data_IF_382852288230
#
_entry.id   IF_382852288230
#
_cell.length_a   1.000
_cell.length_b   1.000
_cell.length_c   1.000
_cell.angle_alpha   90.00
_cell.angle_beta   90.00
_cell.angle_gamma   90.00
#
_symmetry.space_group_name_H-M   'P 1'
#
loop_
_entity.id
_entity.type
_entity.pdbx_description
1 polymer ?
#
# COMPACT_ATOMS: atom_id res chain seq x y z
N UNK A 1 15.20 16.00 73.76
CA UNK A 1 15.23 16.42 72.36
C UNK A 1 14.91 15.74 71.29
N UNK A 2 14.27 15.72 70.43
CA UNK A 2 13.70 14.78 69.71
C UNK A 2 13.77 15.66 68.27
N UNK A 3 14.96 15.15 66.74
CA UNK A 3 14.36 15.38 65.78
C UNK A 3 14.79 14.09 64.87
N UNK A 4 13.32 13.74 64.44
CA UNK A 4 12.32 14.18 63.24
C UNK A 4 13.09 13.99 61.98
N UNK A 5 13.75 13.07 61.52
CA UNK A 5 14.23 12.77 60.24
C UNK A 5 13.34 12.23 59.20
N UNK A 6 13.34 13.53 58.58
CA UNK A 6 12.13 13.90 57.58
C UNK A 6 12.63 12.33 56.39
N UNK A 7 11.15 12.37 55.78
CA UNK A 7 10.76 10.70 54.93
C UNK A 7 11.29 11.65 54.05
N UNK A 8 12.03 10.55 52.64
CA UNK A 8 12.12 10.76 51.24
C UNK A 8 11.62 9.46 51.44
N UNK A 9 10.35 10.15 50.92
CA UNK A 9 9.20 9.88 50.12
C UNK A 9 9.76 9.84 48.67
N UNK A 10 10.24 8.78 48.05
CA UNK A 10 10.66 8.67 46.83
C UNK A 10 9.19 8.04 46.16
N UNK A 11 7.91 9.39 45.76
CA UNK A 11 6.93 8.99 44.92
C UNK A 11 7.79 9.03 43.95
N UNK A 12 7.91 7.49 43.01
CA UNK A 12 8.38 7.24 41.80
C UNK A 12 6.63 7.62 41.57
N UNK A 13 6.62 8.30 40.64
CA UNK A 13 5.40 8.95 39.90
C UNK A 13 5.68 8.32 38.67
N UNK A 14 5.39 6.72 38.55
CA UNK A 14 5.29 6.07 37.26
C UNK A 14 3.88 6.83 36.84
N UNK A 15 4.55 8.04 35.84
CA UNK A 15 3.23 8.65 35.41
C UNK A 15 3.06 7.80 34.02
N UNK A 16 2.02 7.04 34.13
CA UNK A 16 1.67 6.01 33.34
C UNK A 16 1.03 7.09 31.69
N UNK A 17 2.12 7.56 30.95
CA UNK A 17 2.18 8.29 29.67
C UNK A 17 1.13 8.06 29.25
N UNK A 18 -0.17 8.52 29.71
CA UNK A 18 -1.90 8.20 28.84
C UNK A 18 -1.26 9.22 27.52
N UNK A 19 -0.45 8.59 26.38
CA UNK A 19 -0.07 9.07 25.10
C UNK A 19 -1.74 9.70 24.74
N UNK A 20 -1.55 11.17 23.88
CA UNK A 20 -2.53 12.13 23.94
C UNK A 20 -3.21 11.75 22.53
N UNK A 21 -4.14 11.42 22.03
CA UNK A 21 -4.59 10.78 20.90
C UNK A 21 -5.19 12.24 19.98
N UNK A 22 -4.38 12.23 19.05
CA UNK A 22 -5.09 13.28 18.44
C UNK A 22 -5.33 12.69 17.32
N UNK A 23 -6.72 13.42 16.87
CA UNK A 23 -7.91 13.18 16.30
C UNK A 23 -7.45 13.93 14.95
N UNK A 24 -7.25 13.28 13.70
CA UNK A 24 -6.81 14.34 11.97
C UNK A 24 -8.18 14.21 11.67
N UNK A 25 -7.93 15.54 10.97
CA UNK A 25 -8.92 15.82 10.18
C UNK A 25 -8.80 15.83 8.46
N UNK A 26 -10.00 15.37 8.05
CA UNK A 26 -10.46 14.94 6.59
C UNK A 26 -10.10 16.03 5.52
N UNK A 27 -9.79 16.08 4.53
CA UNK A 27 -9.67 17.00 3.44
C UNK A 27 -9.62 16.03 2.49
N UNK A 28 -10.74 16.56 1.65
CA UNK A 28 -10.70 15.80 -0.03
C UNK A 28 -10.35 16.66 -1.10
N UNK A 29 -9.09 16.19 -1.51
CA UNK A 29 -8.28 16.19 -2.18
C UNK A 29 -8.56 16.07 -4.03
N UNK A 30 -9.32 14.71 -4.05
CA UNK A 30 -9.75 14.97 -5.25
C UNK A 30 -11.53 14.04 -5.13
N UNK A 31 -12.15 14.52 -6.08
CA UNK A 31 -13.86 13.71 -6.23
C UNK A 31 -13.68 13.58 -7.82
N UNK A 32 -13.79 12.19 -7.99
CA UNK A 32 -13.68 11.19 -9.19
C UNK A 32 -14.93 11.12 -9.33
N UNK A 33 -15.59 11.95 -10.84
CA UNK A 33 -16.82 11.38 -10.99
C UNK A 33 -16.90 9.87 -11.47
N UNK A 34 -17.84 9.05 -11.57
CA UNK A 34 -18.65 7.85 -11.58
C UNK A 34 -18.99 8.00 -12.44
N UNK A 35 -18.96 6.85 -13.70
CA UNK A 35 -20.33 7.17 -14.77
C UNK A 35 -19.31 5.96 -16.40
N UNK A 36 -20.35 6.04 -17.56
CA UNK A 36 -20.08 5.26 -18.57
C UNK A 36 -19.26 5.94 -19.43
N UNK A 37 -19.60 7.15 -19.11
CA UNK A 37 -18.71 8.16 -20.21
C UNK A 37 -17.37 8.22 -20.14
N UNK A 38 -16.46 8.48 -21.60
CA UNK A 38 -15.09 8.50 -21.69
C UNK A 38 -14.25 9.55 -20.49
N UNK A 39 -15.13 10.59 -20.23
CA UNK A 39 -14.48 11.64 -19.44
C UNK A 39 -14.45 11.55 -17.77
N UNK A 40 -15.34 10.24 -17.37
CA UNK A 40 -16.02 9.92 -16.04
C UNK A 40 -15.20 8.38 -15.72
N UNK A 41 -15.01 8.14 -14.44
CA UNK A 41 -14.79 6.50 -14.34
C UNK A 41 -15.73 5.22 -14.17
N UNK A 42 -15.71 4.54 -14.87
CA UNK A 42 -16.47 3.27 -14.81
C UNK A 42 -16.34 2.19 -13.90
N UNK A 43 -16.83 2.69 -12.57
CA UNK A 43 -17.25 1.81 -11.50
C UNK A 43 -18.36 0.94 -11.92
N UNK A 44 -18.31 -0.67 -11.54
CA UNK A 44 -19.29 -1.51 -12.03
C UNK A 44 -19.95 -1.96 -10.56
N UNK A 45 -21.35 -1.57 -10.45
CA UNK A 45 -21.63 -1.89 -9.45
C UNK A 45 -22.18 -3.44 -9.62
N UNK A 46 -22.03 -4.45 -8.55
CA UNK A 46 -22.47 -5.91 -8.48
C UNK A 46 -22.91 -5.86 -7.01
N UNK A 47 -24.36 -6.63 -7.16
CA UNK A 47 -24.44 -6.66 -5.97
C UNK A 47 -24.89 -5.31 -4.47
N UNK A 48 -24.66 -4.35 -5.28
CA UNK A 48 -24.68 -2.72 -4.54
C UNK A 48 -23.39 -2.62 -3.95
N UNK A 49 -22.20 -3.39 -4.32
CA UNK A 49 -20.92 -2.53 -4.42
C UNK A 49 -20.02 -1.97 -5.82
N UNK A 50 -19.73 -1.15 -5.34
CA UNK A 50 -18.91 -0.28 -6.41
C UNK A 50 -17.61 -1.92 -6.55
N UNK A 51 -17.26 -1.73 -7.96
CA UNK A 51 -16.19 -2.86 -8.04
C UNK A 51 -15.54 -2.30 -9.39
N UNK A 52 -14.76 -3.20 -10.05
CA UNK A 52 -13.39 -2.10 -10.41
C UNK A 52 -12.72 -1.36 -10.34
N UNK A 53 -12.93 -0.61 -8.89
CA UNK A 53 -11.87 0.29 -8.31
C UNK A 53 -10.91 0.13 -7.56
N UNK A 54 -9.72 0.50 -8.04
CA UNK A 54 -8.07 0.45 -7.32
C UNK A 54 -8.14 0.51 -6.00
N UNK A 55 -7.76 -1.27 -5.02
CA UNK A 55 -7.92 -0.45 -3.58
C UNK A 55 -7.30 0.87 -3.10
N UNK A 56 -5.66 1.22 -3.52
CA UNK A 56 -5.29 2.32 -3.68
C UNK A 56 -5.20 2.99 -4.71
N UNK A 57 -5.14 4.57 -4.70
CA UNK A 57 -5.56 5.40 -5.50
C UNK A 57 -4.58 6.49 -6.04
N UNK A 58 -3.55 5.72 -6.94
CA UNK A 58 -2.47 6.85 -7.11
C UNK A 58 -2.70 8.19 -7.46
N UNK A 59 -1.76 9.00 -6.27
CA UNK A 59 -2.04 10.42 -6.38
C UNK A 59 -1.16 10.84 -6.27
N UNK A 60 -0.40 12.28 -6.68
CA UNK A 60 0.11 13.30 -6.76
C UNK A 60 -0.29 14.19 -6.36
N UNK A 61 0.02 15.16 -5.99
CA UNK A 61 -0.11 16.70 -5.41
C UNK A 61 -1.42 16.70 -6.35
N UNK A 62 -1.18 17.08 -7.44
CA UNK A 62 -2.63 17.87 -8.32
C UNK A 62 -3.56 16.65 -9.23
N UNK A 63 -2.78 15.31 -9.73
CA UNK A 63 -3.01 14.55 -10.30
C UNK A 63 -3.51 13.46 -9.70
N UNK A 64 -4.43 12.37 -10.01
CA UNK A 64 -4.98 10.80 -9.23
C UNK A 64 -5.00 10.26 -11.12
N UNK A 65 -4.56 9.35 -11.09
CA UNK A 65 -4.18 8.17 -11.96
C UNK A 65 -5.28 7.25 -12.04
N UNK A 66 -6.01 6.69 -12.87
CA UNK A 66 -7.07 5.26 -12.73
C UNK A 66 -6.90 4.65 -14.05
N UNK A 67 -6.93 3.49 -13.72
CA UNK A 67 -6.47 2.51 -14.87
C UNK A 67 -8.00 2.35 -15.27
N UNK A 68 -8.42 1.93 -16.62
CA UNK A 68 -9.06 1.94 -16.97
C UNK A 68 -9.13 0.61 -17.89
N UNK A 69 -9.27 -0.87 -17.14
CA UNK A 69 -8.59 -1.45 -18.06
C UNK A 69 -9.97 -2.24 -19.45
N UNK A 70 -11.04 -1.82 -19.21
CA UNK A 70 -12.03 -2.13 -20.42
C UNK A 70 -11.75 -1.07 -21.96
N UNK A 71 -11.16 -0.05 -21.33
CA UNK A 71 -10.64 1.16 -22.23
C UNK A 71 -9.43 1.04 -22.91
N UNK A 72 -8.67 0.00 -22.11
CA UNK A 72 -7.23 -0.18 -22.37
C UNK A 72 -5.95 1.58 -22.04
N UNK A 73 -6.49 1.76 -21.19
CA UNK A 73 -6.12 3.22 -20.54
C UNK A 73 -6.39 3.54 -19.72
N UNK A 74 -5.24 4.78 -19.14
CA UNK A 74 -5.02 5.04 -17.44
C UNK A 74 -5.70 6.86 -17.91
N UNK A 75 -6.41 7.07 -17.29
CA UNK A 75 -7.04 8.00 -17.36
C UNK A 75 -6.29 8.98 -16.23
N UNK A 76 -6.25 10.38 -16.19
CA UNK A 76 -5.34 11.05 -15.44
C UNK A 76 -6.63 12.01 -15.03
N UNK A 77 -6.75 12.38 -13.47
CA UNK A 77 -7.90 13.43 -13.49
C UNK A 77 -6.97 14.59 -12.46
N UNK A 78 -7.49 15.57 -12.68
CA UNK A 78 -6.86 16.88 -11.51
C UNK A 78 -7.95 16.74 -10.02
N UNK A 79 -7.53 17.66 -9.36
CA UNK A 79 -8.15 17.60 -7.90
C UNK A 79 -9.60 17.59 -8.22
N UNK A 80 -10.24 18.56 -8.92
CA UNK A 80 -11.55 18.60 -8.98
C UNK A 80 -12.72 17.38 -9.82
N UNK A 81 -11.56 16.44 -10.20
CA UNK A 81 -12.54 15.30 -11.03
C UNK A 81 -12.70 15.08 -12.42
N UNK A 82 -12.31 16.59 -12.64
CA UNK A 82 -11.75 16.40 -14.33
C UNK A 82 -11.03 15.55 -14.96
N UNK A 83 -11.13 14.87 -16.45
CA UNK A 83 -9.85 14.33 -16.97
C UNK A 83 -9.28 15.18 -17.45
N UNK A 84 -8.06 15.31 -17.07
CA UNK A 84 -7.14 15.97 -17.54
C UNK A 84 -6.33 15.18 -18.63
N UNK A 85 -6.05 14.38 -18.85
CA UNK A 85 -5.03 13.15 -20.17
C UNK A 85 -5.37 12.15 -19.90
N UNK A 86 -5.66 11.86 -21.36
CA UNK A 86 -5.33 9.88 -21.29
C UNK A 86 -3.93 9.41 -21.56
N UNK A 87 -3.69 8.17 -20.82
CA UNK A 87 -2.35 7.27 -21.26
C UNK A 87 -2.67 5.90 -21.89
N UNK A 88 -2.50 5.73 -23.01
CA UNK A 88 -2.84 4.46 -23.74
C UNK A 88 -3.08 4.09 -24.92
N UNK A 89 -4.11 2.60 -25.75
CA UNK A 89 -5.06 2.90 -27.13
C UNK A 89 -6.23 2.83 -26.48
N UNK A 90 -7.17 3.80 -26.71
CA UNK A 90 -8.19 3.56 -26.79
C UNK A 90 -9.03 2.70 -27.56
N UNK A 91 -10.00 2.18 -27.41
CA UNK A 91 -11.00 1.92 -28.41
C UNK A 91 -12.24 2.67 -28.47
N UNK A 92 -11.84 4.20 -27.84
CA UNK A 92 -12.27 4.99 -27.95
C UNK A 92 -12.10 6.17 -28.81
N UNK A 93 -13.04 6.97 -29.75
CA UNK A 93 -12.50 8.46 -30.05
C UNK A 93 -12.05 9.40 -29.22
N UNK A 94 -10.95 10.34 -29.27
CA UNK A 94 -10.12 10.79 -28.48
C UNK A 94 -11.62 11.73 -27.72
N UNK A 95 -11.65 12.20 -26.89
CA UNK A 95 -12.08 13.46 -26.37
C UNK A 95 -11.78 14.62 -26.58
N UNK A 96 -12.59 15.71 -26.90
CA UNK A 96 -12.25 16.76 -27.25
C UNK A 96 -11.52 17.88 -26.30
N UNK A 97 -10.76 18.18 -26.84
CA UNK A 97 -10.11 19.49 -25.57
C UNK A 97 -8.67 18.67 -24.59
N UNK A 98 -8.68 17.13 -24.53
CA UNK A 98 -8.60 15.99 -23.55
C UNK A 98 -7.59 15.52 -24.64
N UNK A 99 -5.56 15.97 -23.63
CA UNK A 99 -4.69 15.25 -24.60
C UNK A 99 -4.55 13.78 -24.29
N UNK A 100 -4.11 13.05 -25.00
CA UNK A 100 -3.97 11.75 -25.31
C UNK A 100 -2.70 11.27 -25.36
N UNK A 101 -2.10 10.42 -25.11
CA UNK A 101 -0.89 10.20 -25.00
C UNK A 101 -0.67 8.47 -25.50
N UNK A 102 -0.38 8.13 -27.26
CA UNK A 102 -0.14 7.02 -27.54
C UNK A 102 0.28 5.87 -26.20
N UNK A 103 0.00 5.28 -25.93
CA UNK A 103 0.91 4.20 -25.44
C UNK A 103 0.20 2.61 -25.80
N UNK A 104 0.83 1.47 -25.86
CA UNK A 104 0.27 -0.24 -26.02
C UNK A 104 0.39 -0.82 -24.58
N UNK A 105 -0.28 -0.61 -23.86
CA UNK A 105 -0.52 -1.66 -22.56
C UNK A 105 -1.00 -2.89 -23.46
N UNK A 106 -0.07 -3.80 -22.77
CA UNK A 106 -1.03 -5.49 -22.73
C UNK A 106 -2.05 -5.31 -21.61
N UNK A 107 -1.79 -5.75 -20.35
CA UNK A 107 -2.99 -5.33 -19.52
C UNK A 107 -2.66 -4.48 -18.66
N UNK A 108 -3.53 -3.81 -17.93
CA UNK A 108 -2.78 -2.91 -16.62
C UNK A 108 -3.06 -3.60 -16.08
N UNK A 109 -2.26 -3.63 -14.39
CA UNK A 109 -2.45 -4.19 -13.92
C UNK A 109 -2.50 -2.81 -12.13
N UNK A 110 -1.55 -3.27 -11.54
CA UNK A 110 -0.93 -2.54 -10.31
C UNK A 110 -0.84 -1.21 -11.03
N UNK A 111 -1.10 0.27 -10.70
CA UNK A 111 -0.65 1.47 -10.91
C UNK A 111 -0.23 2.30 -9.76
N UNK A 112 1.58 2.44 -9.63
CA UNK A 112 1.56 3.34 -8.80
C UNK A 112 2.09 4.53 -9.41
N UNK A 113 2.29 5.80 -8.58
CA UNK A 113 2.83 7.08 -8.81
C UNK A 113 3.50 7.81 -7.71
N UNK A 114 5.26 8.30 -8.80
CA UNK A 114 5.92 9.12 -7.86
C UNK A 114 5.71 10.26 -7.71
N UNK A 115 6.45 10.67 -6.77
CA UNK A 115 7.04 12.17 -6.29
C UNK A 115 6.65 13.56 -7.36
N UNK A 116 7.17 12.63 -8.58
CA UNK A 116 7.05 13.75 -9.76
C UNK A 116 5.61 13.76 -10.40
N UNK A 117 5.15 12.51 -9.89
CA UNK A 117 3.64 12.48 -11.02
C UNK A 117 3.83 11.59 -11.47
N UNK A 118 4.96 10.87 -12.30
CA UNK A 118 5.21 9.66 -13.38
C UNK A 118 4.42 8.41 -12.41
N UNK A 119 4.07 7.98 -13.77
CA UNK A 119 3.37 6.82 -13.54
C UNK A 119 4.56 5.25 -13.48
N UNK A 120 4.18 4.24 -12.57
CA UNK A 120 5.26 3.26 -12.53
C UNK A 120 3.78 2.44 -12.88
N UNK A 121 3.44 1.25 -14.26
CA UNK A 121 2.44 1.16 -14.30
C UNK A 121 3.20 -0.77 -14.24
N UNK A 122 2.30 -1.51 -14.08
CA UNK A 122 2.09 -3.00 -13.98
C UNK A 122 1.52 -3.24 -15.38
N UNK A 123 2.62 -3.57 -16.40
CA UNK A 123 2.70 -3.68 -18.28
C UNK A 123 2.29 -5.44 -17.58
N UNK A 124 1.12 -6.27 -17.79
CA UNK A 124 1.02 -7.70 -18.17
C UNK A 124 1.02 -7.66 -19.85
N UNK A 125 1.70 -9.08 -20.15
CA UNK A 125 2.19 -9.65 -21.74
C UNK A 125 0.91 -9.93 -22.55
N UNK A 126 -0.51 -10.12 -21.49
CA UNK A 126 -1.61 -10.73 -22.03
C UNK A 126 -2.66 -9.15 -22.57
N UNK A 127 -3.06 -9.30 -23.67
CA UNK A 127 -3.82 -7.67 -23.97
C UNK A 127 -5.40 -8.10 -24.21
N UNK A 128 -5.70 -9.27 -23.75
CA UNK A 128 -6.97 -9.54 -23.53
C UNK A 128 -7.78 -9.91 -22.45
N UNK A 129 -8.62 -9.02 -21.69
CA UNK A 129 -9.03 -8.89 -20.43
C UNK A 129 -9.43 -10.79 -20.19
N UNK A 130 -8.89 -11.49 -19.05
CA UNK A 130 -9.83 -12.59 -19.40
C UNK A 130 -11.28 -12.77 -19.11
N UNK A 131 -11.30 -13.46 -20.31
CA UNK A 131 -12.95 -13.88 -20.50
C UNK A 131 -12.85 -15.08 -19.19
N UNK A 132 -13.46 -14.99 -18.42
CA UNK A 132 -13.70 -15.75 -17.09
C UNK A 132 -14.40 -16.94 -17.60
N UNK A 133 -14.03 -18.34 -17.60
CA UNK A 133 -14.92 -19.34 -18.36
C UNK A 133 -16.18 -18.96 -17.90
N UNK A 134 -17.25 -19.92 -19.36
CA UNK A 134 -17.91 -19.84 -18.68
C UNK A 134 -19.21 -21.01 -17.60
N UNK A 135 -19.19 -20.22 -16.57
CA UNK A 135 -19.87 -21.38 -15.08
C UNK A 135 -18.14 -21.31 -14.02
N UNK A 136 -17.73 -20.25 -14.29
CA UNK A 136 -16.78 -19.36 -13.14
C UNK A 136 -17.48 -18.54 -12.41
N UNK A 137 -17.68 -19.28 -11.14
CA UNK A 137 -18.52 -17.60 -9.89
C UNK A 137 -17.95 -16.81 -10.27
N UNK A 138 -18.03 -15.27 -10.86
CA UNK A 138 -17.01 -13.77 -10.93
C UNK A 138 -16.88 -13.73 -8.95
N UNK A 139 -15.20 -13.87 -8.97
CA UNK A 139 -14.75 -13.39 -7.91
C UNK A 139 -15.40 -11.83 -6.74
N UNK A 140 -16.49 -11.31 -8.28
CA UNK A 140 -17.43 -10.38 -7.48
C UNK A 140 -18.35 -10.75 -6.81
N UNK A 141 -18.70 -11.88 -6.30
CA UNK A 141 -19.72 -12.76 -5.41
C UNK A 141 -19.07 -12.55 -4.03
N UNK A 142 -18.22 -13.01 -3.53
CA UNK A 142 -17.36 -12.94 -2.33
C UNK A 142 -17.48 -11.65 -1.99
N UNK A 143 -18.66 -11.02 -1.45
CA UNK A 143 -19.03 -10.36 0.17
C UNK A 143 -18.47 -9.44 0.58
N UNK A 144 -16.87 -8.89 0.19
CA UNK A 144 -15.72 -7.65 0.09
C UNK A 144 -16.24 -6.79 -0.92
N UNK A 145 -16.21 -5.90 -1.14
CA UNK A 145 -16.08 -4.73 -2.58
C UNK A 145 -14.74 -4.84 -2.45
N UNK A 146 -13.50 -5.40 -2.32
CA UNK A 146 -12.15 -5.78 -2.62
C UNK A 146 -11.89 -6.06 -4.02
N UNK A 147 -11.45 -5.11 -4.81
CA UNK A 147 -10.81 -5.19 -6.56
C UNK A 147 -9.23 -6.03 -5.74
N UNK A 148 -9.51 -7.83 -5.79
CA UNK A 148 -8.20 -8.03 -5.62
C UNK A 148 -7.29 -8.37 -6.64
N UNK A 149 -6.22 -7.30 -6.78
CA UNK A 149 -4.76 -7.29 -7.37
C UNK A 149 -4.73 -8.87 -7.80
N UNK A 150 -4.96 -9.35 -6.61
CA UNK A 150 -3.76 -11.00 -6.66
C UNK A 150 -4.94 -11.53 -7.63
N UNK A 151 -3.84 -11.29 -9.10
CA UNK A 151 -4.78 -12.39 -10.28
C UNK A 151 -4.75 -13.97 -9.82
N UNK A 152 -5.89 -14.39 -9.58
CA UNK A 152 -5.72 -16.22 -9.74
C UNK A 152 -4.68 -16.36 -10.86
N UNK A 153 -4.28 -15.79 -11.63
CA UNK A 153 -3.57 -16.40 -12.93
C UNK A 153 -2.48 -15.68 -12.74
N UNK A 154 -1.09 -16.09 -12.64
CA UNK A 154 0.14 -15.48 -12.50
C UNK A 154 0.21 -14.93 -14.13
N UNK A 155 -0.15 -13.51 -14.61
CA UNK A 155 0.29 -13.60 -15.95
C UNK A 155 2.24 -12.56 -15.70
N UNK A 156 2.58 -13.03 -16.41
CA UNK A 156 3.96 -12.77 -17.09
C UNK A 156 3.52 -10.90 -16.98
N UNK A 157 4.42 -9.76 -16.33
CA UNK A 157 4.52 -8.61 -16.58
C UNK A 157 5.74 -7.83 -16.80
N UNK A 158 6.06 -6.86 -17.33
CA UNK A 158 7.28 -5.50 -16.70
C UNK A 158 6.36 -4.07 -16.36
N UNK A 159 7.28 -3.43 -15.53
CA UNK A 159 6.79 -2.57 -14.79
C UNK A 159 7.13 -1.46 -16.20
N UNK A 160 6.07 -0.62 -16.50
CA UNK A 160 6.72 0.99 -17.19
C UNK A 160 6.94 1.90 -16.01
N UNK A 161 7.78 2.60 -16.44
CA UNK A 161 7.53 3.97 -15.81
C UNK A 161 7.59 4.97 -16.91
N UNK A 162 6.40 5.85 -16.65
CA UNK A 162 5.77 6.55 -18.24
C UNK A 162 5.28 7.71 -17.25
N UNK A 163 5.96 9.07 -17.88
CA UNK A 163 5.10 10.72 -17.78
C UNK A 163 4.14 10.75 -17.67
N UNK A 164 3.56 11.32 -16.90
CA UNK A 164 1.98 12.34 -17.52
C UNK A 164 2.03 12.59 -18.88
N UNK A 165 3.18 12.96 -19.27
CA UNK A 165 2.97 12.81 -21.09
C UNK A 165 3.39 11.74 -21.99
N UNK A 166 2.93 10.66 -21.71
CA UNK A 166 3.22 9.44 -21.96
C UNK A 166 4.72 8.83 -22.38
N UNK A 167 5.67 9.96 -22.20
CA UNK A 167 7.06 9.79 -22.34
C UNK A 167 7.68 8.42 -21.14
N UNK A 168 8.05 7.25 -21.56
CA UNK A 168 8.86 6.14 -21.20
C UNK A 168 10.06 6.37 -20.71
N UNK A 169 10.09 6.10 -19.27
CA UNK A 169 11.72 6.27 -18.58
C UNK A 169 12.26 4.84 -19.08
N UNK A 170 11.52 4.25 -18.13
CA UNK A 170 12.48 2.97 -18.20
C UNK A 170 11.00 1.45 -18.42
N UNK A 171 11.57 0.63 -19.18
CA UNK A 171 10.71 -0.97 -18.50
C UNK A 171 11.87 -1.80 -17.99
N UNK A 172 11.41 -2.18 -16.56
CA UNK A 172 12.04 -3.08 -16.10
C UNK A 172 11.34 -4.20 -16.04
N UNK A 173 12.12 -5.47 -16.02
CA UNK A 173 11.71 -6.88 -15.90
C UNK A 173 12.41 -7.08 -14.45
N UNK A 174 12.29 -8.44 -13.54
CA UNK A 174 12.44 -8.64 -12.56
C UNK A 174 13.72 -8.52 -11.88
N UNK A 175 14.89 -9.05 -12.90
CA UNK A 175 15.86 -9.09 -12.57
C UNK A 175 16.63 -7.13 -13.05
N UNK A 176 16.03 -5.90 -12.90
CA UNK A 176 16.44 -5.03 -13.73
C UNK A 176 16.66 -4.48 -14.84
N UNK A 177 16.96 -5.46 -15.53
CA UNK A 177 16.91 -5.85 -17.34
C UNK A 177 15.41 -6.42 -17.65
N UNK A 178 14.91 -5.78 -19.25
CA UNK A 178 13.61 -5.98 -19.57
C UNK A 178 13.87 -7.48 -20.58
N UNK A 179 14.56 -8.28 -20.11
CA UNK A 179 14.96 -9.76 -20.30
C UNK A 179 13.66 -10.77 -19.40
N UNK A 180 13.69 -9.93 -18.40
CA UNK A 180 13.27 -11.13 -17.39
C UNK A 180 11.60 -10.95 -16.66
N UNK A 181 10.56 -11.05 -17.10
CA UNK A 181 9.44 -10.57 -17.07
C UNK A 181 9.00 -11.05 -15.28
N UNK A 182 8.51 -9.90 -14.43
CA UNK A 182 8.16 -10.59 -13.18
C UNK A 182 6.82 -11.55 -13.42
N UNK A 183 6.76 -12.68 -12.87
CA UNK A 183 5.45 -13.59 -12.66
C UNK A 183 4.60 -13.32 -11.77
N UNK A 184 4.71 -12.71 -10.49
CA UNK A 184 3.38 -12.04 -9.81
C UNK A 184 4.09 -10.68 -9.32
N UNK A 185 2.97 -10.17 -8.80
CA UNK A 185 3.89 -8.71 -7.99
C UNK A 185 2.81 -8.70 -7.34
N UNK A 186 2.91 -8.78 -6.20
CA UNK A 186 2.22 -8.64 -5.15
C UNK A 186 1.94 -6.71 -4.95
N UNK A 187 2.88 -6.13 -4.71
CA UNK A 187 2.76 -4.46 -4.59
C UNK A 187 3.99 -3.91 -4.89
N UNK A 188 3.63 -2.52 -5.57
CA UNK A 188 4.26 -1.64 -6.20
C UNK A 188 4.21 -0.59 -5.08
N UNK A 189 5.70 0.16 -4.63
CA UNK A 189 5.92 0.85 -3.32
C UNK A 189 6.72 2.09 -4.34
N UNK A 190 6.50 3.04 -4.47
CA UNK A 190 7.30 4.19 -4.84
C UNK A 190 8.30 4.66 -3.63
N UNK A 191 9.25 5.22 -3.51
CA UNK A 191 10.24 5.47 -2.93
C UNK A 191 10.23 7.11 -3.17
N UNK A 192 11.30 7.72 -2.35
CA UNK A 192 12.02 9.11 -2.51
C UNK A 192 12.40 9.42 -3.92
N UNK A 193 12.32 10.34 -4.79
CA UNK A 193 12.76 10.61 -6.31
C UNK A 193 12.46 8.91 -7.14
N UNK A 194 13.22 8.85 -7.36
CA UNK A 194 13.51 7.42 -8.54
C UNK A 194 13.83 5.92 -8.28
N UNK A 195 13.40 5.99 -6.61
CA UNK A 195 13.63 4.91 -5.66
C UNK A 195 12.02 3.90 -6.02
N UNK A 196 12.10 2.75 -6.56
CA UNK A 196 11.31 1.88 -6.48
C UNK A 196 11.54 0.74 -5.87
N UNK A 197 10.33 0.12 -5.22
CA UNK A 197 10.45 -0.63 -4.09
C UNK A 197 8.94 -1.90 -4.60
N UNK A 198 9.65 -3.33 -5.43
CA UNK A 198 8.58 -4.47 -5.40
C UNK A 198 8.69 -5.51 -4.59
N UNK A 199 7.35 -5.91 -4.81
CA UNK A 199 7.23 -7.19 -3.73
C UNK A 199 7.09 -8.20 -4.68
N UNK A 200 7.33 -9.16 -5.11
CA UNK A 200 7.37 -9.94 -6.24
C UNK A 200 7.47 -11.33 -6.25
N UNK A 201 7.65 -12.25 -6.89
CA UNK A 201 7.97 -13.63 -7.01
C UNK A 201 9.05 -13.98 -8.34
N UNK A 202 9.95 -14.32 -8.01
CA UNK A 202 10.81 -14.95 -8.94
C UNK A 202 11.27 -16.57 -8.45
N UNK A 203 11.30 -17.43 -9.03
CA UNK A 203 11.57 -18.60 -9.00
C UNK A 203 10.28 -19.53 -7.67
N UNK A 204 9.49 -18.97 -7.69
CA UNK A 204 8.63 -19.42 -6.78
C UNK A 204 9.16 -19.38 -5.12
N UNK A 205 10.04 -18.19 -5.43
CA UNK A 205 10.13 -17.48 -4.35
C UNK A 205 10.30 -15.85 -4.30
N UNK A 206 9.07 -15.51 -2.82
CA UNK A 206 8.91 -13.94 -3.06
C UNK A 206 9.77 -12.87 -2.66
N UNK A 207 9.92 -12.12 -2.80
CA UNK A 207 11.06 -11.34 -2.29
C UNK A 207 11.07 -9.33 -2.67
N UNK A 208 11.36 -8.92 -1.84
CA UNK A 208 11.66 -7.11 -1.84
C UNK A 208 12.56 -6.78 -2.78
N UNK A 209 12.60 -6.37 -4.16
CA UNK A 209 13.85 -5.44 -4.73
C UNK A 209 13.12 -4.05 -5.02
N UNK A 210 14.93 -3.47 -4.42
CA UNK A 210 14.51 -2.52 -4.33
C UNK A 210 15.46 -2.07 -5.84
N UNK A 211 14.90 -0.79 -6.45
CA UNK A 211 15.34 -0.06 -7.92
C UNK A 211 15.65 1.41 -7.78
N UNK A 212 16.87 1.82 -8.30
CA UNK A 212 16.74 3.43 -8.53
C UNK A 212 17.51 3.60 -9.71
N UNK A 213 17.01 4.33 -10.37
CA UNK A 213 17.27 4.92 -11.82
C UNK A 213 16.79 3.90 -12.60
N UNK A 214 16.40 3.24 -12.90
CA UNK A 214 16.02 1.70 -13.36
C UNK A 214 17.09 0.58 -13.44
N UNK A 215 17.83 0.59 -12.30
CA UNK A 215 18.65 -0.63 -11.93
C UNK A 215 18.26 -1.21 -10.78
N UNK A 216 18.80 -2.36 -10.25
CA UNK A 216 18.07 -3.32 -9.67
C UNK A 216 18.96 -2.77 -8.55
N UNK A 217 19.11 -2.28 -7.19
CA UNK A 217 20.28 -2.31 -5.95
C UNK A 217 20.34 -3.01 -5.28
N UNK A 218 19.18 -3.46 -5.14
CA UNK A 218 19.44 -5.02 -3.69
C UNK A 218 18.21 -5.65 -3.82
N UNK A 219 18.01 -6.56 -2.95
CA UNK A 219 16.74 -7.38 -2.78
C UNK A 219 16.98 -8.36 -1.12
N UNK A 220 15.80 -8.46 -1.09
CA UNK A 220 15.41 -9.17 0.51
C UNK A 220 14.49 -10.27 0.19
N UNK A 221 15.35 -11.47 0.04
CA UNK A 221 14.18 -12.94 -0.17
C UNK A 221 13.90 -13.05 1.32
N UNK A 222 12.55 -13.75 1.52
CA UNK A 222 11.83 -14.46 2.26
C UNK A 222 12.40 -15.37 2.93
N UNK A 223 12.75 -16.79 2.24
CA UNK A 223 13.54 -17.86 2.33
C UNK A 223 14.78 -17.65 3.53
N UNK A 224 15.03 -15.78 3.02
CA UNK A 224 17.15 -15.77 3.74
C UNK A 224 16.80 -14.93 5.08
N UNK A 225 15.70 -14.75 4.85
CA UNK A 225 14.97 -14.21 6.43
C UNK A 225 15.46 -15.04 7.64
N UNK A 226 16.62 -14.74 8.52
CA UNK A 226 16.91 -15.35 9.61
C UNK A 226 15.69 -15.40 10.85
N UNK A 227 14.63 -14.90 10.67
CA UNK A 227 13.66 -14.95 11.44
C UNK A 227 12.88 -16.37 11.92
N UNK A 228 13.10 -16.77 10.44
CA UNK A 228 12.40 -18.28 10.31
C UNK A 228 13.59 -20.03 10.78
N UNK A 229 14.46 -19.20 11.03
CA UNK A 229 15.71 -20.16 11.55
C UNK A 229 15.81 -19.65 12.87
N UNK A 230 15.19 -19.25 13.86
CA UNK A 230 15.37 -18.90 15.08
C UNK A 230 15.07 -19.99 16.00
N UNK A 231 14.94 -19.76 17.39
CA UNK A 231 14.59 -21.13 18.56
C UNK A 231 13.27 -20.68 18.39
N UNK A 232 12.83 -20.00 18.47
CA UNK A 232 11.06 -19.66 18.13
C UNK A 232 10.66 -20.25 17.29
N UNK A 233 11.14 -20.85 16.25
CA UNK A 233 10.53 -21.39 15.10
C UNK A 233 10.26 -22.80 15.73
N UNK A 234 11.02 -23.57 16.53
CA UNK A 234 10.71 -24.72 17.67
C UNK A 234 9.45 -24.73 17.71
N UNK A 235 8.70 -23.56 18.51
CA UNK A 235 7.90 -23.63 19.50
C UNK A 235 6.02 -22.56 18.59
N UNK A 236 6.79 -22.07 17.81
CA UNK A 236 5.38 -21.40 16.91
C UNK A 236 6.29 -21.45 15.39
N UNK A 237 4.87 -21.45 14.51
CA UNK A 237 4.31 -21.32 13.21
C UNK A 237 4.50 -19.69 12.86
N UNK A 238 5.55 -19.12 12.35
CA UNK A 238 6.24 -18.31 11.69
C UNK A 238 5.40 -17.46 10.69
N UNK A 239 4.64 -16.64 10.38
CA UNK A 239 4.15 -16.00 9.04
C UNK A 239 4.57 -14.61 8.86
N UNK A 240 5.31 -14.43 7.63
CA UNK A 240 5.55 -13.23 7.44
C UNK A 240 4.23 -12.07 7.04
N UNK A 241 4.12 -11.22 7.78
CA UNK A 241 2.49 -10.60 7.63
C UNK A 241 2.67 -9.37 6.50
N UNK A 242 3.80 -8.64 6.64
CA UNK A 242 4.07 -7.43 5.79
C UNK A 242 5.75 -7.41 5.34
N UNK A 243 6.21 -6.44 4.34
CA UNK A 243 7.46 -6.45 4.65
C UNK A 243 6.80 -4.53 4.03
N UNK A 244 7.49 -3.36 4.55
CA UNK A 244 7.28 -1.71 4.08
C UNK A 244 8.74 -1.63 4.29
N UNK A 245 9.38 -1.13 3.22
CA UNK A 245 10.78 -0.52 2.55
C UNK A 245 10.56 1.12 3.31
N UNK A 246 11.65 1.58 3.93
CA UNK A 246 11.98 3.24 4.49
C UNK A 246 11.49 3.88 3.26
N UNK A 247 11.17 4.86 2.85
CA UNK A 247 11.36 5.71 1.48
C UNK A 247 12.57 5.90 0.75
N UNK A 248 13.53 6.06 1.63
CA UNK A 248 14.75 6.36 1.05
C UNK A 248 15.82 5.19 1.04
N UNK A 249 14.97 3.94 1.09
CA UNK A 249 16.07 2.86 0.98
C UNK A 249 17.18 2.34 1.68
N UNK A 250 17.31 2.79 2.97
CA UNK A 250 17.77 2.36 4.01
C UNK A 250 17.72 1.08 4.30
N UNK A 251 16.30 0.46 4.81
CA UNK A 251 15.85 -0.41 5.54
C UNK A 251 14.83 -0.91 5.26
N UNK A 252 14.20 -2.10 5.86
CA UNK A 252 12.93 -2.51 5.41
C UNK A 252 12.33 -3.10 6.67
N UNK A 253 11.26 -2.47 7.36
CA UNK A 253 10.44 -3.22 8.47
C UNK A 253 9.53 -4.42 7.94
N UNK A 254 9.87 -5.24 8.70
CA UNK A 254 9.20 -6.80 8.52
C UNK A 254 8.35 -7.10 9.19
N UNK A 255 7.06 -7.26 9.38
CA UNK A 255 6.32 -8.02 10.81
C UNK A 255 5.99 -9.23 10.66
N UNK A 256 5.94 -9.83 11.62
CA UNK A 256 5.98 -11.67 11.73
C UNK A 256 4.85 -11.66 12.27
N UNK A 257 4.16 -12.89 12.87
CA UNK A 257 2.61 -13.25 13.70
C UNK A 257 3.69 -15.09 13.60
N UNK A 258 3.45 -14.85 14.80
CA UNK A 258 4.00 -16.50 15.87
C UNK A 258 2.71 -16.88 16.88
N UNK A 259 2.15 -18.01 16.05
CA UNK A 259 1.39 -18.91 16.39
C UNK A 259 1.80 -19.93 16.82
N UNK A 260 1.21 -19.93 18.15
CA UNK A 260 1.66 -21.57 18.65
C UNK A 260 1.17 -22.52 18.12
N UNK A 261 2.12 -23.46 17.91
CA UNK A 261 2.31 -24.86 17.03
C UNK A 261 1.52 -25.79 17.73
N UNK A 262 1.33 -25.85 18.93
CA UNK A 262 0.68 -26.79 19.99
C UNK A 262 -1.00 -26.36 19.79
N UNK A 263 -1.24 -25.45 19.86
CA UNK A 263 -2.74 -24.77 19.92
C UNK A 263 -3.20 -23.76 18.70
N UNK A 264 -2.57 -23.35 17.68
CA UNK A 264 -2.27 -22.74 16.62
C UNK A 264 -2.98 -21.35 16.87
N UNK A 265 -2.91 -20.86 17.95
CA UNK A 265 -3.36 -19.61 18.11
C UNK A 265 -2.23 -18.22 18.15
N UNK A 266 -2.37 -17.50 17.82
CA UNK A 266 -1.34 -16.22 17.51
C UNK A 266 -1.54 -15.90 18.92
N UNK A 267 0.39 -15.65 19.26
CA UNK A 267 0.76 -15.56 20.49
C UNK A 267 1.34 -13.71 20.88
N UNK A 268 1.96 -13.64 19.88
CA UNK A 268 2.89 -12.14 19.31
C UNK A 268 2.97 -11.70 18.05
N UNK A 269 3.16 -10.79 17.68
CA UNK A 269 3.75 -10.29 16.25
C UNK A 269 4.90 -9.74 17.00
N UNK A 270 5.86 -9.80 15.88
CA UNK A 270 7.52 -8.83 15.97
C UNK A 270 7.38 -7.91 14.63
N UNK A 271 8.20 -7.04 14.96
CA UNK A 271 8.62 -5.94 14.27
C UNK A 271 9.82 -5.81 14.08
N UNK A 272 10.75 -6.46 12.98
CA UNK A 272 12.01 -6.35 12.72
C UNK A 272 12.31 -5.17 11.60
N UNK A 273 13.97 -4.72 12.05
CA UNK A 273 14.55 -3.80 10.50
C UNK A 273 15.28 -4.94 10.09
N UNK A 274 15.35 -4.69 8.46
CA UNK A 274 16.22 -5.61 7.91
C UNK A 274 17.12 -4.06 7.07
N UNK A 275 18.21 -4.58 6.88
CA UNK A 275 18.94 -4.23 6.02
C UNK A 275 18.83 -4.88 4.73
N UNK A 276 18.67 -4.02 3.50
CA UNK A 276 19.27 -4.60 2.36
C UNK A 276 20.15 -5.53 1.97
N UNK A 277 20.74 -6.87 1.55
CA UNK A 277 21.96 -7.28 0.95
C UNK A 277 22.93 -7.55 2.47
N UNK A 278 22.16 -7.42 3.68
CA UNK A 278 22.49 -7.98 4.84
C UNK A 278 22.08 -8.90 5.82
N UNK A 279 22.35 -9.83 6.76
CA UNK A 279 22.17 -10.68 7.16
C UNK A 279 21.40 -10.03 8.70
N UNK A 280 22.25 -8.86 9.01
CA UNK A 280 21.94 -8.27 10.49
C UNK A 280 20.28 -7.88 9.94
N UNK A 281 19.69 -7.94 11.07
CA UNK A 281 18.22 -8.04 11.58
C UNK A 281 18.42 -7.15 12.98
N UNK A 282 17.76 -6.21 13.22
CA UNK A 282 17.31 -5.81 14.93
C UNK A 282 15.43 -6.20 15.40
N UNK A 283 15.27 -6.43 16.53
CA UNK A 283 14.32 -6.37 16.81
C UNK A 283 13.12 -5.26 17.50
N UNK A 284 12.45 -4.51 16.57
CA UNK A 284 12.33 -2.76 17.02
C UNK A 284 10.94 -3.07 18.28
N UNK A 285 9.95 -4.31 17.88
CA UNK A 285 9.07 -4.19 18.62
C UNK A 285 7.96 -5.51 18.57
N UNK A 286 7.39 -5.85 19.88
CA UNK A 286 6.40 -7.08 20.30
C UNK A 286 5.83 -6.76 20.59
N UNK A 287 5.15 -6.97 19.70
CA UNK A 287 3.05 -6.71 19.68
C UNK A 287 2.49 -7.73 20.03
N UNK A 288 1.45 -7.73 21.43
CA UNK A 288 0.50 -9.02 22.14
C UNK A 288 -1.10 -9.26 21.66
N UNK A 289 -1.54 -7.73 21.03
CA UNK A 289 -2.65 -7.61 20.30
C UNK A 289 -2.34 -8.48 18.97
N UNK A 290 -3.64 -9.38 18.33
CA UNK A 290 -3.25 -9.40 17.09
C UNK A 290 -4.27 -8.43 15.94
N UNK A 291 -5.09 -7.35 16.58
CA UNK A 291 -5.35 -6.69 15.84
C UNK A 291 -4.30 -5.40 15.31
N UNK A 292 -3.76 -5.24 16.19
CA UNK A 292 -2.21 -3.92 16.01
C UNK A 292 -1.36 -4.42 14.84
N UNK A 293 -1.59 -3.93 13.58
CA UNK A 293 -0.71 -4.36 12.62
C UNK A 293 0.35 -3.65 12.48
N UNK A 294 1.61 -3.64 11.55
CA UNK A 294 2.46 -2.50 10.96
C UNK A 294 1.69 -2.01 9.43
N UNK A 295 1.24 -0.51 9.76
CA UNK A 295 0.25 -0.07 8.85
C UNK A 295 1.90 0.72 8.16
N UNK A 296 2.32 1.34 8.54
CA UNK A 296 3.51 2.25 7.29
C UNK A 296 4.68 2.56 7.66
N UNK A 297 5.49 3.18 7.34
CA UNK A 297 6.76 3.99 7.89
C UNK A 297 7.16 4.99 6.99
N UNK A 298 7.54 6.31 7.97
CA UNK A 298 8.01 7.91 7.57
C UNK A 298 9.28 7.68 6.95
N UNK A 299 9.70 9.14 6.93
CA UNK A 299 11.05 9.34 6.40
C UNK A 299 12.05 9.71 7.07
N UNK A 300 11.02 10.12 8.38
CA UNK A 300 11.56 10.22 9.59
C UNK A 300 12.45 9.12 10.42
N UNK A 301 11.84 7.97 9.68
CA UNK A 301 11.92 6.65 10.38
C UNK A 301 10.98 6.20 11.38
N UNK A 302 9.92 6.82 11.88
CA UNK A 302 8.93 6.76 12.60
C UNK A 302 8.31 5.97 11.89
N UNK A 303 7.71 4.71 12.48
CA UNK A 303 6.28 3.63 11.90
C UNK A 303 4.55 4.29 12.77
N UNK A 304 3.63 3.53 11.84
CA UNK A 304 2.74 3.82 12.22
C UNK A 304 2.56 1.75 12.84
N UNK A 305 1.69 1.60 13.83
CA UNK A 305 1.10 0.63 14.26
C UNK A 305 -0.42 0.99 13.84
N UNK A 306 -1.02 0.01 13.30
CA UNK A 306 -2.76 0.12 13.23
C UNK A 306 -3.79 -0.31 14.07
N UNK A 307 -4.73 -0.22 14.54
CA UNK A 307 -5.45 -0.53 15.48
C UNK A 307 -6.99 0.36 15.32
N UNK A 308 -8.15 -1.33 15.05
CA UNK A 308 -9.15 -0.55 14.62
C UNK A 308 -9.55 -0.48 15.59
N UNK A 309 -10.66 1.07 15.83
CA UNK A 309 -11.38 1.23 17.06
C UNK A 309 -13.07 1.38 16.68
N UNK A 310 -13.48 1.23 18.03
CA UNK A 310 -14.93 1.86 17.63
C UNK A 310 -15.81 0.92 16.43
N UNK A 311 -15.71 -0.45 16.68
CA UNK A 311 -16.27 -1.22 15.46
C UNK A 311 -15.87 -0.97 14.07
N UNK A 312 -14.80 -0.22 13.81
CA UNK A 312 -14.24 0.12 12.57
C UNK A 312 -14.95 1.20 12.44
N UNK A 313 -15.14 2.46 12.70
CA UNK A 313 -15.50 3.68 13.13
C UNK A 313 -14.32 4.66 13.20
N UNK A 314 -13.77 4.11 13.77
CA UNK A 314 -12.39 4.75 14.01
C UNK A 314 -10.65 3.95 14.15
N UNK A 315 -9.75 4.72 13.17
CA UNK A 315 -8.80 3.90 13.93
C UNK A 315 -7.73 4.37 14.43
N UNK A 316 -6.61 4.09 15.56
CA UNK A 316 -6.21 4.54 16.12
C UNK A 316 -4.44 4.21 15.22
N UNK A 317 -3.76 5.27 14.82
CA UNK A 317 -2.16 5.33 14.35
C UNK A 317 -1.04 5.23 16.33
N UNK A 318 -1.12 4.07 16.32
CA UNK A 318 0.31 4.04 17.31
C UNK A 318 1.29 4.78 16.63
N UNK A 319 2.37 5.58 17.33
CA UNK A 319 3.61 6.61 16.68
C UNK A 319 4.43 5.94 17.40
N UNK A 320 5.53 5.12 16.45
CA UNK A 320 6.73 4.66 17.21
C UNK A 320 8.06 5.33 16.66
N UNK A 321 8.86 5.43 17.40
CA UNK A 321 10.48 6.10 16.87
C UNK A 321 10.82 4.79 16.25
N UNK A 322 12.22 5.64 15.45
CA UNK A 322 13.01 4.56 15.20
C UNK A 322 13.80 3.30 15.94
N UNK A 323 13.42 3.44 17.16
CA UNK A 323 13.97 2.16 17.88
C UNK A 323 12.60 1.40 18.57
N UNK A 324 11.54 1.85 18.43
CA UNK A 324 10.92 1.08 18.72
C UNK A 324 9.47 1.81 19.97
N UNK A 325 9.99 2.41 20.31
CA UNK A 325 9.64 3.45 21.12
C UNK A 325 8.09 3.88 20.77
N UNK A 326 7.13 3.85 21.80
CA UNK A 326 5.74 4.38 21.38
C UNK A 326 5.97 5.78 21.57
N UNK A 327 5.80 7.14 20.88
CA UNK A 327 5.98 8.16 20.82
C UNK A 327 5.00 9.34 21.11
N UNK A 328 3.27 8.38 19.94
CA UNK A 328 2.08 9.73 20.35
C UNK A 328 1.60 8.68 19.69
N UNK A 329 -0.47 8.66 19.75
CA UNK A 329 -1.17 8.15 18.91
C UNK A 329 -1.74 9.44 18.08
N UNK A 330 -2.39 9.10 16.99
CA UNK A 330 -2.99 9.56 15.73
C UNK A 330 -4.35 8.53 15.91
N UNK A 331 -5.37 9.32 15.22
CA UNK A 331 -6.61 8.58 15.30
C UNK A 331 -7.32 9.35 13.96
N UNK A 332 -7.76 8.25 12.99
CA UNK A 332 -8.79 8.71 11.64
C UNK A 332 -9.94 8.76 12.27
N UNK A 333 -11.01 9.50 12.20
CA UNK A 333 -12.65 9.02 12.65
C UNK A 333 -13.30 9.37 11.31
N UNK A 334 -13.40 8.23 11.13
CA UNK A 334 -14.37 7.82 9.87
C UNK A 334 -16.02 8.17 9.86
N UNK A 335 -16.43 9.20 9.02
CA UNK A 335 -17.48 9.81 9.58
C UNK A 335 -18.73 9.11 8.80
N UNK A 336 -19.70 9.19 9.19
CA UNK A 336 -20.53 8.07 8.69
C UNK A 336 -21.43 7.92 7.85
N UNK A 337 -21.93 7.20 6.92
CA UNK A 337 -21.50 5.67 7.09
C UNK A 337 -20.42 5.31 7.00
N UNK A 338 -19.74 4.10 7.83
CA UNK A 338 -18.77 3.51 7.28
C UNK A 338 -18.20 2.48 6.22
N UNK A 339 -19.53 1.64 5.62
CA UNK A 339 -19.26 1.26 4.58
C UNK A 339 -19.25 2.09 3.34
N UNK A 340 -19.31 3.65 3.48
CA UNK A 340 -18.80 4.42 2.40
C UNK A 340 -17.24 4.59 1.96
N UNK A 341 -16.45 4.05 3.27
CA UNK A 341 -15.10 3.97 3.26
C UNK A 341 -14.59 2.90 2.77
N UNK A 342 -13.34 2.92 2.05
CA UNK A 342 -12.88 1.48 1.74
C UNK A 342 -11.76 1.10 2.15
N UNK A 343 -10.50 1.75 1.19
CA UNK A 343 -9.22 1.77 1.86
C UNK A 343 -8.39 2.96 2.65
N UNK A 344 -7.42 2.65 3.26
CA UNK A 344 -6.52 3.52 3.82
C UNK A 344 -5.11 3.65 4.00
N UNK A 345 -4.26 4.63 3.03
CA UNK A 345 -3.01 4.04 2.68
C UNK A 345 -2.16 5.09 2.81
N UNK A 346 -0.63 5.03 2.76
CA UNK A 346 0.02 6.42 3.11
C UNK A 346 1.20 6.26 1.69
N UNK A 347 1.31 7.43 1.07
CA UNK A 347 2.43 7.45 -0.04
C UNK A 347 4.07 7.50 0.32
N UNK A 348 5.02 7.56 -0.15
CA UNK A 348 6.13 8.19 0.38
C UNK A 348 6.59 9.21 0.98
N UNK A 349 5.30 10.56 1.16
CA UNK A 349 5.77 11.55 1.71
C UNK A 349 4.56 11.32 2.95
N UNK A 350 4.60 10.64 3.57
CA UNK A 350 4.19 10.13 5.27
C UNK A 350 2.29 10.55 5.19
N UNK A 351 1.81 11.39 3.98
CA UNK A 351 0.54 11.68 3.51
C UNK A 351 -0.34 10.05 4.02
N UNK A 352 -1.58 10.52 5.00
CA UNK A 352 -2.45 9.39 5.02
C UNK A 352 -3.28 9.97 4.18
N UNK A 353 -4.06 8.55 3.07
CA UNK A 353 -4.97 8.39 2.74
C UNK A 353 -6.48 8.15 2.79
N UNK A 354 -7.43 8.33 2.56
CA UNK A 354 -8.66 7.38 2.44
C UNK A 354 -9.22 7.68 1.44
N UNK A 355 -10.09 6.05 0.92
CA UNK A 355 -11.16 6.04 -0.46
C UNK A 355 -12.57 6.08 0.25
N UNK A 356 -13.23 7.06 -0.15
CA UNK A 356 -14.90 6.86 -0.09
C UNK A 356 -15.36 7.03 -1.54
N UNK A 357 -16.58 6.40 -1.64
CA UNK A 357 -17.47 6.32 -2.34
C UNK A 357 -18.91 7.28 -1.71
N UNK A 358 -19.18 8.11 -2.50
CA UNK A 358 -20.44 8.99 -2.00
C UNK A 358 -20.50 10.07 -3.31
N UNK A 359 -22.24 9.91 -3.58
CA UNK A 359 -22.76 10.97 -4.31
C UNK A 359 -22.46 10.39 -5.98
N UNK A 360 -22.05 9.85 -5.87
CA UNK A 360 -21.73 9.81 -7.70
C UNK A 360 -20.46 9.64 -7.58
N UNK A 361 -19.13 9.42 -6.86
CA UNK A 361 -18.04 9.51 -6.92
C UNK A 361 -17.33 8.95 -5.94
N UNK A 362 -16.08 9.02 -6.47
CA UNK A 362 -14.72 8.61 -6.06
C UNK A 362 -13.78 9.87 -5.18
N UNK A 363 -13.82 9.99 -3.93
CA UNK A 363 -13.21 11.30 -3.23
C UNK A 363 -12.41 10.09 -2.43
N UNK A 364 -11.29 10.89 -2.71
CA UNK A 364 -10.01 10.50 -2.24
C UNK A 364 -9.06 11.90 -1.02
N UNK A 365 -9.58 11.17 0.65
CA UNK A 365 -9.37 12.08 1.58
C UNK A 365 -7.77 12.00 2.03
N UNK A 366 -7.83 13.10 2.54
CA UNK A 366 -6.15 13.37 2.85
C UNK A 366 -6.58 13.51 4.70
N UNK A 367 -5.73 13.10 5.50
CA UNK A 367 -5.64 13.09 6.86
C UNK A 367 -4.86 14.26 7.48
N UNK A 368 -4.77 15.40 7.57
CA UNK A 368 -4.02 16.37 8.55
C UNK A 368 -4.24 16.23 10.11
#
# INVERSE_FOLDING_TARGET
>A
MRTLTIGLLLFVSISCLRFRVENLKEEILFRIPLGATNETFEGVVVNQVLTNVPLTIPTSSNISALADNKQSVIKLFDRNGRLDATIGNPDFKSVAGIPHYPFRFGGIGIVAMNEDGDLVVQNRISSKGMELPPGQENLYKTYSGAFSTQGTTVLPSFLVQITQKGVVKFMLGASGKNSEPFRYIESIMPGEGDKLFVYHRIAEEMRLSYFEEGELKGNLKESALDVFNTNDAKEYDITLDKLIPHPEGDYVLGSFSYDSKKDKRFKFRRIYRFQFDSKNYELLKEIQDPSEILFSIRNNGEFYIWETEDGGNSVRLQVHDKEGNHINNKRIPFSSPRGQWRETYTDAFDTIYSVRIRSGALEVYRWI
#
